data_IF_189100633425
#
_entry.id   IF_189100633425
#
_cell.length_a   1.000
_cell.length_b   1.000
_cell.length_c   1.000
_cell.angle_alpha   90.00
_cell.angle_beta   90.00
_cell.angle_gamma   90.00
#
_symmetry.space_group_name_H-M   'P 1'
#
loop_
_entity.id
_entity.type
_entity.pdbx_description
1 polymer ?
#
# COMPACT_ATOMS: atom_id res chain seq x y z
N UNK A 1 -27.27 4.76 12.94
CA UNK A 1 -25.86 5.72 12.37
C UNK A 1 -25.84 4.42 11.35
N UNK A 2 -25.64 5.25 10.19
CA UNK A 2 -25.25 3.89 8.70
C UNK A 2 -23.60 3.29 9.13
N UNK A 3 -23.84 2.01 9.30
CA UNK A 3 -23.36 0.78 9.06
C UNK A 3 -22.27 1.32 8.54
N UNK A 4 -20.72 1.87 8.30
CA UNK A 4 -20.17 2.58 7.51
C UNK A 4 -19.04 0.75 7.26
N UNK A 5 -19.91 -0.08 6.20
CA UNK A 5 -19.08 -1.22 5.85
C UNK A 5 -17.78 -1.42 5.31
N UNK A 6 -16.95 -1.16 6.12
CA UNK A 6 -14.93 -1.23 6.56
C UNK A 6 -14.80 -2.27 4.85
N UNK A 7 -14.50 -1.54 3.64
CA UNK A 7 -13.76 -2.27 2.64
C UNK A 7 -12.93 -3.25 3.24
N UNK A 8 -12.01 -3.35 4.00
CA UNK A 8 -10.81 -4.50 4.80
C UNK A 8 -11.71 -4.16 6.13
N UNK A 9 -11.44 -6.06 6.09
CA UNK A 9 -11.92 -6.50 7.86
C UNK A 9 -11.09 -6.89 8.23
N UNK A 10 -11.21 -7.67 9.75
CA UNK A 10 -9.97 -8.78 10.10
C UNK A 10 -10.08 -10.36 9.30
N UNK A 11 -11.15 -10.25 8.62
CA UNK A 11 -11.41 -11.18 7.54
C UNK A 11 -11.26 -11.58 6.23
N UNK A 12 -10.99 -10.38 5.65
CA UNK A 12 -11.36 -10.10 4.44
C UNK A 12 -11.07 -8.85 3.91
N UNK A 13 -10.34 -8.53 2.74
CA UNK A 13 -10.27 -7.25 2.14
C UNK A 13 -8.91 -7.44 1.03
N UNK A 14 -8.62 -5.94 0.23
CA UNK A 14 -7.00 -5.94 -0.21
C UNK A 14 -6.59 -4.40 0.06
N UNK A 15 -5.23 -4.50 0.21
CA UNK A 15 -4.34 -3.44 0.02
C UNK A 15 -4.10 -2.82 -1.21
N UNK A 16 -4.38 -1.57 -1.88
CA UNK A 16 -3.50 -1.48 -2.43
C UNK A 16 -1.86 -0.84 -2.00
N UNK A 17 -0.88 -1.84 -3.26
CA UNK A 17 0.74 -1.76 -3.16
C UNK A 17 0.90 -0.78 -4.42
N UNK A 18 2.13 -0.61 -4.16
CA UNK A 18 3.10 0.06 -5.23
C UNK A 18 4.97 -0.25 -4.91
N UNK A 19 5.50 -0.52 -5.81
CA UNK A 19 7.05 -0.62 -5.73
C UNK A 19 7.47 0.32 -6.72
N UNK A 20 8.76 0.88 -5.99
CA UNK A 20 9.04 1.93 -6.75
C UNK A 20 10.19 2.15 -6.22
N UNK A 21 11.61 3.26 -7.14
CA UNK A 21 12.79 2.95 -6.76
C UNK A 21 12.87 4.96 -6.41
N UNK A 22 13.62 4.68 -5.68
CA UNK A 22 14.40 6.39 -5.21
C UNK A 22 15.78 5.94 -4.68
N UNK A 23 16.51 6.76 -5.73
CA UNK A 23 18.29 6.84 -5.50
C UNK A 23 18.45 5.32 -5.85
N UNK A 24 19.31 4.97 -4.51
CA UNK A 24 19.71 3.14 -4.61
C UNK A 24 19.33 2.46 -4.01
N UNK A 25 18.03 2.83 -3.65
CA UNK A 25 16.68 1.61 -2.71
C UNK A 25 16.07 1.65 -3.59
N UNK A 26 14.65 0.74 -3.50
CA UNK A 26 13.78 0.42 -3.51
C UNK A 26 12.57 0.33 -2.48
N UNK A 27 11.32 1.01 -2.35
CA UNK A 27 10.49 0.89 -1.55
C UNK A 27 9.40 -0.02 -1.98
N UNK A 28 8.48 0.08 -1.23
CA UNK A 28 7.01 -0.87 -1.37
C UNK A 28 5.96 -0.44 -0.48
N UNK A 29 5.18 0.01 -0.69
CA UNK A 29 4.12 0.70 0.14
C UNK A 29 3.07 0.17 -0.09
N UNK A 30 2.08 -0.26 1.64
CA UNK A 30 0.88 -0.64 1.37
C UNK A 30 -0.34 0.47 1.82
N UNK A 31 -0.94 0.88 0.28
CA UNK A 31 -1.34 2.13 1.04
C UNK A 31 -2.54 2.32 2.30
N UNK A 32 -3.10 1.57 2.44
CA UNK A 32 -4.30 1.68 3.48
C UNK A 32 -3.88 1.19 4.99
N UNK A 33 -2.92 0.97 4.85
CA UNK A 33 -2.02 0.29 5.92
C UNK A 33 -0.84 1.51 6.00
N UNK A 34 -1.02 2.25 5.20
CA UNK A 34 0.70 3.20 5.87
C UNK A 34 2.10 2.86 6.13
N UNK A 35 2.11 1.61 5.56
CA UNK A 35 3.57 0.63 5.56
C UNK A 35 4.45 0.93 4.49
N UNK A 36 5.20 1.24 5.09
CA UNK A 36 6.97 1.38 3.91
C UNK A 36 7.66 0.74 4.45
N UNK A 37 8.58 -0.19 3.25
CA UNK A 37 9.41 -0.90 3.36
C UNK A 37 10.73 -0.52 2.77
N UNK A 38 11.62 -0.31 2.63
CA UNK A 38 12.96 -0.38 1.60
C UNK A 38 13.79 -1.40 1.69
N UNK A 39 14.03 -1.55 0.67
CA UNK A 39 15.12 -2.74 0.15
C UNK A 39 16.31 -2.38 -0.82
N UNK A 40 17.07 -3.39 -1.12
CA UNK A 40 18.34 -3.01 -2.08
C UNK A 40 17.84 -3.37 -3.83
N UNK A 41 16.76 -4.21 -4.00
CA UNK A 41 16.31 -4.50 -4.89
C UNK A 41 14.78 -4.53 -5.04
N UNK A 42 14.07 -4.46 -6.22
CA UNK A 42 11.98 -4.32 -6.19
C UNK A 42 11.83 -5.78 -5.96
N UNK A 43 12.52 -6.38 -5.70
CA UNK A 43 12.25 -8.26 -5.78
C UNK A 43 12.29 -8.17 -4.24
N UNK A 44 12.97 -7.83 -3.57
CA UNK A 44 12.96 -8.02 -1.87
C UNK A 44 11.91 -6.52 -1.32
N UNK A 45 11.94 -5.60 -1.97
CA UNK A 45 10.75 -4.94 -1.27
C UNK A 45 9.01 -5.19 -1.41
N UNK A 46 9.04 -5.66 -2.55
CA UNK A 46 7.62 -6.39 -3.02
C UNK A 46 8.07 -7.84 -1.46
N UNK A 47 8.85 -8.38 -1.39
CA UNK A 47 8.52 -9.65 -0.36
C UNK A 47 8.45 -9.20 1.11
N UNK A 48 9.67 -8.14 1.20
CA UNK A 48 9.11 -7.38 2.76
C UNK A 48 7.83 -6.84 3.42
N UNK A 49 7.85 -6.23 2.00
CA UNK A 49 5.89 -5.44 2.12
C UNK A 49 5.00 -6.20 2.21
N UNK A 50 5.03 -7.67 1.80
CA UNK A 50 4.23 -8.21 1.89
C UNK A 50 4.07 -9.37 3.60
N UNK A 51 5.77 -9.44 3.48
CA UNK A 51 5.55 -9.88 5.13
C UNK A 51 5.38 -9.21 6.19
N UNK A 52 5.57 -7.60 5.98
CA UNK A 52 5.20 -6.22 7.03
C UNK A 52 3.66 -6.42 7.16
N UNK A 53 2.98 -6.40 5.74
CA UNK A 53 1.33 -6.34 5.61
C UNK A 53 0.54 -7.36 6.30
N UNK A 54 1.52 -8.83 6.20
CA UNK A 54 0.74 -9.69 6.61
C UNK A 54 0.80 -9.97 8.30
N UNK A 55 1.97 -9.43 8.81
CA UNK A 55 2.12 -9.51 10.26
C UNK A 55 1.16 -8.18 10.64
N UNK A 56 1.22 -7.21 9.83
CA UNK A 56 0.53 -5.76 10.29
C UNK A 56 -1.06 -6.42 10.58
N UNK A 57 -1.64 -7.00 9.76
CA UNK A 57 -3.16 -7.68 9.68
C UNK A 57 -3.48 -8.91 10.96
N UNK A 58 -2.28 -9.59 11.07
CA UNK A 58 -2.47 -10.65 12.32
C UNK A 58 -1.80 -10.08 13.25
N UNK A 59 -1.42 -9.14 13.66
CA UNK A 59 -1.23 -8.19 14.83
C UNK A 59 -2.66 -7.54 15.37
N UNK A 60 -3.19 -6.92 14.13
CA UNK A 60 -4.36 -6.49 14.37
C UNK A 60 -5.95 -7.74 14.43
N UNK A 61 -5.68 -8.74 13.86
CA UNK A 61 -6.09 -9.65 14.64
C UNK A 61 -6.35 -10.31 16.09
N UNK A 62 -5.26 -10.65 16.17
CA UNK A 62 -4.85 -10.75 18.10
C UNK A 62 -5.13 -10.14 18.71
N UNK A 63 -5.23 -8.57 18.33
CA UNK A 63 -5.66 -7.79 19.70
C UNK A 63 -6.99 -7.23 19.76
N UNK A 64 -7.74 -7.70 18.12
CA UNK A 64 -9.03 -7.60 17.97
C UNK A 64 -9.25 -5.87 17.60
N UNK A 65 -8.51 -5.57 16.75
CA UNK A 65 -8.72 -4.01 16.92
C UNK A 65 -10.06 -3.83 15.92
N UNK A 66 -10.23 -2.66 16.27
CA UNK A 66 -11.16 -2.04 14.77
C UNK A 66 -10.71 -2.15 13.28
N UNK A 67 -12.01 -2.30 12.77
CA UNK A 67 -11.58 -2.58 11.20
C UNK A 67 -10.61 -1.31 10.79
N UNK A 68 -10.90 -0.30 11.26
CA UNK A 68 -10.63 0.91 11.14
C UNK A 68 -9.31 1.34 10.74
N UNK A 69 -8.40 0.33 11.50
CA UNK A 69 -6.82 0.49 11.23
C UNK A 69 -6.44 -0.34 10.08
N UNK A 70 -7.05 -0.89 9.36
CA UNK A 70 -7.26 -1.60 8.42
C UNK A 70 -7.20 -0.67 7.06
N UNK A 71 -8.58 0.02 7.42
CA UNK A 71 -8.67 1.59 5.90
C UNK A 71 -8.15 2.91 6.74
N UNK A 72 -6.75 2.85 6.47
CA UNK A 72 -6.36 4.12 7.03
C UNK A 72 -6.45 5.02 6.19
N UNK A 73 -6.19 6.77 5.96
CA UNK A 73 -6.47 7.07 4.75
C UNK A 73 -5.25 7.40 4.26
N UNK A 74 -4.61 6.74 3.04
CA UNK A 74 -3.24 6.82 2.30
C UNK A 74 -2.64 8.38 2.56
N UNK A 75 -1.47 8.37 2.46
CA UNK A 75 -0.24 8.99 2.42
C UNK A 75 -0.71 9.99 0.97
N UNK A 76 -0.65 11.04 0.77
CA UNK A 76 -1.13 12.22 -0.20
C UNK A 76 0.41 11.63 -1.55
N UNK A 77 1.41 11.35 -0.91
CA UNK A 77 2.22 11.11 -1.64
C UNK A 77 1.51 10.16 -2.64
N UNK A 78 2.10 9.53 -1.70
CA UNK A 78 1.91 7.53 -2.31
C UNK A 78 0.73 7.16 -2.80
N UNK A 79 -0.54 7.73 -2.34
CA UNK A 79 -1.11 8.01 -2.97
C UNK A 79 -1.93 8.20 -4.97
N UNK A 80 -1.04 9.41 -4.80
CA UNK A 80 -1.04 10.40 -6.19
C UNK A 80 0.00 9.42 -6.94
N UNK A 81 1.37 8.78 -6.50
CA UNK A 81 2.31 8.02 -7.01
C UNK A 81 1.15 6.76 -7.89
N UNK A 82 0.34 5.96 -6.70
CA UNK A 82 -0.22 4.73 -7.35
C UNK A 82 -1.75 5.28 -8.41
N UNK A 83 -2.16 6.62 -8.34
CA UNK A 83 -3.43 7.14 -9.37
C UNK A 83 -2.25 7.47 -10.43
N UNK A 84 -1.47 7.91 -10.51
CA UNK A 84 -0.56 8.18 -11.46
C UNK A 84 -0.04 7.20 -12.36
N UNK A 85 0.22 6.05 -11.98
CA UNK A 85 1.01 4.52 -12.57
C UNK A 85 -0.43 3.80 -13.03
N UNK A 86 -1.88 4.15 -12.92
CA UNK A 86 -3.00 3.38 -13.26
C UNK A 86 -3.32 4.23 -14.39
N UNK A 87 -3.20 5.42 -14.96
CA UNK A 87 -3.93 6.60 -15.49
C UNK A 87 -3.03 7.92 -16.34
N UNK A 88 -3.00 7.92 -16.94
CA UNK A 88 -1.75 8.74 -17.65
C UNK A 88 -2.14 10.26 -17.58
N UNK A 89 -3.62 10.79 -17.79
CA UNK A 89 -3.66 11.62 -17.64
C UNK A 89 -3.19 12.42 -15.82
N UNK A 90 -3.30 11.41 -15.17
CA UNK A 90 -2.73 11.69 -13.51
C UNK A 90 -1.47 11.72 -13.30
N UNK A 91 -0.61 11.05 -14.59
CA UNK A 91 0.60 10.82 -14.63
C UNK A 91 0.95 12.15 -14.59
N UNK A 92 0.85 12.81 -16.10
CA UNK A 92 0.72 14.54 -16.53
C UNK A 92 0.81 15.39 -15.57
N UNK A 93 -0.77 15.01 -14.67
CA UNK A 93 -1.28 15.59 -13.31
C UNK A 93 -0.77 16.38 -12.06
N UNK A 94 -0.21 14.85 -11.77
CA UNK A 94 0.98 14.53 -10.90
C UNK A 94 2.47 14.82 -10.72
N UNK A 95 3.24 14.80 -11.95
CA UNK A 95 4.31 14.55 -12.40
C UNK A 95 5.12 15.08 -11.72
N UNK A 96 4.75 16.78 -11.55
CA UNK A 96 6.05 17.10 -10.15
C UNK A 96 5.81 16.69 -9.03
N UNK A 97 4.52 16.30 -8.09
CA UNK A 97 4.16 15.51 -6.89
C UNK A 97 5.67 14.30 -6.89
N UNK A 98 4.98 13.61 -8.11
CA UNK A 98 5.70 12.36 -7.53
C UNK A 98 7.38 11.72 -8.38
N UNK A 99 7.67 12.88 -8.47
CA UNK A 99 9.10 13.49 -9.00
C UNK A 99 9.40 12.16 -10.40
N UNK A 100 8.89 12.16 -10.81
CA UNK A 100 8.44 10.79 -11.87
C UNK A 100 9.39 9.45 -11.46
N UNK A 101 9.00 9.42 -10.22
CA UNK A 101 9.50 8.00 -9.91
C UNK A 101 9.91 7.04 -10.67
N UNK A 102 10.90 5.68 -11.22
CA UNK A 102 10.61 4.44 -11.87
C UNK A 102 9.90 3.71 -10.40
N UNK A 103 8.35 3.43 -11.22
CA UNK A 103 7.62 2.11 -10.40
C UNK A 103 7.74 0.82 -11.26
N UNK A 104 7.94 -0.22 -10.43
CA UNK A 104 8.45 -1.47 -10.83
C UNK A 104 7.25 -2.29 -11.04
N UNK A 105 5.98 -2.09 -9.83
CA UNK A 105 4.66 -3.04 -9.96
C UNK A 105 4.23 -2.13 -9.19
N UNK A 106 2.17 -2.12 -9.24
CA UNK A 106 1.58 -1.87 -8.13
C UNK A 106 0.48 -2.42 -8.51
N UNK A 107 -0.76 -2.72 -7.81
CA UNK A 107 -1.87 -3.38 -7.79
C UNK A 107 -2.37 -3.53 -6.12
N UNK A 108 -2.86 -4.74 -6.05
CA UNK A 108 -3.70 -5.42 -4.74
C UNK A 108 -3.13 -6.43 -3.93
N UNK A 109 -2.65 -6.62 -2.88
CA UNK A 109 -2.75 -7.69 -2.17
C UNK A 109 -3.73 -7.84 -1.21
N UNK A 110 -4.58 -8.95 -1.39
CA UNK A 110 -5.41 -9.72 -0.92
C UNK A 110 -5.50 -9.98 0.74
N UNK A 111 -5.88 -9.46 1.12
CA UNK A 111 -5.65 -9.79 2.49
C UNK A 111 -6.57 -11.25 2.95
N UNK A 112 -5.82 -12.43 2.67
CA UNK A 112 -5.90 -13.77 3.07
C UNK A 112 -5.58 -13.96 4.76
N UNK A 113 -6.98 -14.59 5.47
CA UNK A 113 -6.52 -15.03 6.48
C UNK A 113 -6.42 -16.63 6.64
N UNK A 114 -5.17 -17.21 6.77
CA UNK A 114 -4.91 -18.12 6.78
C UNK A 114 -5.13 -19.07 8.23
#
# INVERSE_FOLDING_TARGET
>A
MADMKYKNTLKKGSVRFLVFKDKDSYFGVALEFNIVVEAANPQEAFLFLNEAASGYLESAIKTKLRPHVLNQKPDSEYEKMWQAHQDAKLKEKYARIVNNLPIFSSGRLELAVK
#
